data_IF_388401808459
#
_entry.id   IF_388401808459
#
_cell.length_a   1.000
_cell.length_b   1.000
_cell.length_c   1.000
_cell.angle_alpha   90.00
_cell.angle_beta   90.00
_cell.angle_gamma   90.00
#
_symmetry.space_group_name_H-M   'P 1'
#
loop_
_entity.id
_entity.type
_entity.pdbx_description
1 polymer ?
#
# COMPACT_ATOMS: atom_id res chain seq x y z
N UNK A 1 3.82 -3.27 -20.98
CA UNK A 1 3.24 -2.39 -20.61
C UNK A 1 3.45 -2.27 -19.34
N UNK A 2 4.18 -1.62 -18.51
CA UNK A 2 4.70 -1.69 -16.85
C UNK A 2 3.38 -0.96 -16.70
N UNK A 3 2.12 -1.84 -15.92
CA UNK A 3 0.97 -1.05 -15.10
C UNK A 3 1.66 -0.70 -13.83
N UNK A 4 2.69 0.62 -13.46
CA UNK A 4 2.86 1.10 -12.42
C UNK A 4 2.25 1.48 -11.83
N UNK A 5 1.75 0.91 -10.58
CA UNK A 5 0.12 1.32 -9.38
C UNK A 5 0.53 2.86 -9.27
N UNK A 6 -0.85 3.00 -9.43
CA UNK A 6 -0.37 4.47 -9.43
C UNK A 6 0.03 4.53 -8.06
N UNK A 7 0.71 5.80 -7.57
CA UNK A 7 1.37 6.39 -6.39
C UNK A 7 0.41 7.19 -5.12
N UNK A 8 -0.73 6.79 -5.92
CA UNK A 8 -1.62 7.28 -4.61
C UNK A 8 -2.88 6.58 -4.69
N UNK A 9 -3.68 6.93 -3.62
CA UNK A 9 -4.86 5.99 -3.15
C UNK A 9 -6.03 6.78 -2.81
N UNK A 10 -6.99 7.00 -3.04
CA UNK A 10 -8.17 7.48 -2.53
C UNK A 10 -8.80 6.90 -0.69
N UNK A 11 -8.82 7.21 0.07
CA UNK A 11 -9.36 6.93 1.54
C UNK A 11 -9.59 8.11 2.29
N UNK A 12 -10.81 7.58 3.04
CA UNK A 12 -10.86 8.42 4.32
C UNK A 12 -9.29 8.58 5.42
N UNK A 13 -9.85 10.01 6.02
CA UNK A 13 -7.89 10.20 6.77
C UNK A 13 -8.96 10.31 8.36
N UNK A 14 -7.85 9.05 9.17
CA UNK A 14 -8.49 9.33 10.32
C UNK A 14 -8.14 10.61 11.39
N UNK A 15 -7.19 11.56 10.80
CA UNK A 15 -6.69 12.79 11.17
C UNK A 15 -7.75 13.95 11.27
N UNK A 16 -8.10 14.51 9.96
CA UNK A 16 -8.82 15.61 9.83
C UNK A 16 -10.63 14.76 8.79
N UNK A 17 -11.21 13.53 8.84
CA UNK A 17 -12.04 13.24 8.75
C UNK A 17 -12.58 13.29 6.91
N UNK A 18 -11.84 13.77 6.47
CA UNK A 18 -11.62 14.00 4.89
C UNK A 18 -11.07 13.22 4.05
N UNK A 19 -12.40 12.95 3.08
CA UNK A 19 -12.31 11.57 1.78
C UNK A 19 -11.01 12.89 0.66
N UNK A 20 -10.00 12.08 0.63
CA UNK A 20 -8.89 13.43 -0.15
C UNK A 20 -7.82 11.99 -0.50
N UNK A 21 -6.98 12.40 -1.60
CA UNK A 21 -5.93 11.46 -1.96
C UNK A 21 -5.20 11.11 -0.89
N UNK A 22 -4.28 10.65 -1.15
CA UNK A 22 -3.43 10.15 -0.30
C UNK A 22 -2.07 9.24 -0.45
N UNK A 23 -0.70 10.22 -0.99
CA UNK A 23 0.57 9.95 -1.43
C UNK A 23 1.28 9.43 -0.96
N UNK A 24 1.88 7.76 -1.62
CA UNK A 24 2.72 6.87 -0.91
C UNK A 24 3.82 7.58 -0.81
N UNK A 25 4.64 7.57 0.58
CA UNK A 25 5.57 8.17 1.07
C UNK A 25 6.50 6.97 0.84
N UNK A 26 6.44 5.83 1.69
CA UNK A 26 7.21 4.88 2.09
C UNK A 26 6.42 3.46 1.45
N UNK A 27 7.10 2.94 0.40
CA UNK A 27 6.38 1.49 0.06
C UNK A 27 7.84 0.76 0.81
N UNK A 28 6.73 0.09 1.86
CA UNK A 28 7.21 -1.66 2.57
C UNK A 28 6.85 -2.82 2.02
N UNK A 29 7.36 -3.83 2.30
CA UNK A 29 7.24 -5.35 1.30
C UNK A 29 6.63 -5.71 2.34
N UNK A 30 7.59 -6.02 3.77
CA UNK A 30 6.45 -6.36 4.73
C UNK A 30 5.91 -6.13 5.95
N UNK A 31 5.85 -4.47 6.31
CA UNK A 31 4.79 -4.46 6.30
C UNK A 31 3.93 -3.32 5.98
N UNK A 32 3.44 -2.43 6.60
CA UNK A 32 2.04 -1.52 6.07
C UNK A 32 2.86 -0.17 5.24
N UNK A 33 2.15 -0.12 4.11
CA UNK A 33 3.17 1.00 3.09
C UNK A 33 2.67 2.70 4.10
N UNK A 34 3.06 3.52 3.95
CA UNK A 34 3.12 4.66 4.52
C UNK A 34 2.56 5.50 3.89
N UNK A 35 1.39 6.76 4.04
CA UNK A 35 0.50 7.28 3.29
C UNK A 35 0.89 8.62 3.86
N UNK A 36 0.82 9.94 2.77
CA UNK A 36 0.97 11.41 3.37
C UNK A 36 -0.60 11.85 2.99
N UNK A 37 -1.83 12.55 4.00
CA UNK A 37 -2.70 12.90 3.81
C UNK A 37 -2.78 14.29 2.80
N UNK A 38 -3.18 14.25 1.76
CA UNK A 38 -3.09 15.40 0.77
C UNK A 38 -3.69 16.94 1.48
N UNK A 39 -4.76 16.51 2.55
CA UNK A 39 -5.23 17.79 3.03
C UNK A 39 -4.49 18.21 4.35
N UNK A 40 -4.65 17.20 5.08
CA UNK A 40 -3.87 17.81 6.79
C UNK A 40 -2.49 17.30 6.60
N UNK A 41 -1.68 17.17 5.49
CA UNK A 41 -0.78 16.41 5.67
C UNK A 41 -0.16 15.65 6.41
N UNK A 42 -0.76 15.39 7.47
CA UNK A 42 -0.81 13.98 8.47
C UNK A 42 -0.14 12.46 7.75
N UNK A 43 1.00 11.79 8.60
CA UNK A 43 1.20 10.38 7.92
C UNK A 43 -0.14 9.56 8.30
N UNK A 44 -0.64 8.49 7.16
CA UNK A 44 -1.54 7.43 7.64
C UNK A 44 -1.05 6.24 6.88
N UNK A 45 -1.55 4.97 7.21
CA UNK A 45 -1.66 3.87 6.75
C UNK A 45 -3.20 3.20 6.67
N UNK A 46 -3.16 2.24 5.63
CA UNK A 46 -4.02 1.28 5.28
C UNK A 46 -4.56 0.80 6.49
N UNK A 47 -5.80 1.30 6.65
CA UNK A 47 -6.80 0.52 7.69
C UNK A 47 -6.89 -1.33 7.71
N UNK A 48 -6.50 -2.19 9.03
CA UNK A 48 -6.31 -3.47 8.25
C UNK A 48 -7.78 -4.49 8.40
N UNK A 49 -9.25 -3.59 8.70
CA UNK A 49 -9.98 -4.11 8.32
C UNK A 49 -10.68 -3.99 6.56
N UNK A 50 -10.62 -5.63 6.05
CA UNK A 50 -10.87 -5.50 5.16
C UNK A 50 -12.01 -5.17 4.25
N UNK A 51 -11.77 -4.39 3.09
CA UNK A 51 -12.98 -3.74 2.32
C UNK A 51 -13.11 -2.34 3.02
N UNK A 52 -12.58 -1.60 4.51
CA UNK A 52 -12.50 -0.73 4.79
C UNK A 52 -11.78 0.56 3.72
N UNK A 53 -12.57 1.69 3.51
CA UNK A 53 -12.06 2.96 2.78
C UNK A 53 -11.50 4.00 3.75
N UNK A 54 -10.63 3.51 4.79
CA UNK A 54 -10.36 4.05 6.24
C UNK A 54 -9.04 4.09 5.59
N UNK A 55 -8.28 5.20 6.24
CA UNK A 55 -6.82 5.58 6.61
C UNK A 55 -6.67 5.68 8.30
N UNK A 56 -5.54 4.76 8.98
CA UNK A 56 -5.61 4.96 10.16
C UNK A 56 -4.37 5.70 10.35
N UNK A 57 -4.24 6.65 11.56
CA UNK A 57 -3.53 7.27 12.47
C UNK A 57 -1.99 7.05 11.57
N UNK A 58 -0.83 7.69 11.63
CA UNK A 58 0.57 6.87 11.42
C UNK A 58 1.55 7.76 11.96
N UNK A 59 2.00 7.23 13.00
CA UNK A 59 3.13 8.27 14.06
C UNK A 59 4.38 7.12 14.47
N UNK A 60 4.33 6.92 15.86
CA UNK A 60 5.44 6.51 16.86
C UNK A 60 5.14 5.21 16.66
N UNK A 61 3.96 5.53 17.37
CA UNK A 61 3.13 3.87 17.52
C UNK A 61 1.62 4.37 16.12
N UNK A 62 1.82 3.26 15.76
CA UNK A 62 0.73 2.75 14.07
C UNK A 62 -0.43 2.16 14.83
N UNK A 63 -1.41 3.03 14.93
CA UNK A 63 -2.71 2.63 14.73
C UNK A 63 -3.62 1.28 14.39
N UNK A 64 -3.93 0.29 14.55
CA UNK A 64 -4.11 -1.26 13.60
C UNK A 64 -5.31 -0.73 12.78
N UNK A 65 -6.51 0.67 13.01
CA UNK A 65 -7.81 0.63 12.57
C UNK A 65 -8.10 2.06 12.51
N UNK A 66 -8.51 2.36 11.81
CA UNK A 66 -9.05 4.07 11.03
C UNK A 66 -10.15 4.37 12.32
N UNK A 67 -10.46 5.88 12.10
CA UNK A 67 -11.18 6.35 13.83
C UNK A 67 -12.66 5.83 13.60
N UNK A 68 -13.22 4.95 12.08
CA UNK A 68 -14.51 4.41 12.04
C UNK A 68 -14.53 3.13 12.91
N UNK A 69 -13.78 2.24 12.35
CA UNK A 69 -13.53 1.12 12.68
C UNK A 69 -13.05 0.90 14.57
N UNK A 70 -12.66 1.57 14.88
CA UNK A 70 -12.07 1.42 16.38
C UNK A 70 -13.01 2.13 17.01
N UNK A 71 -14.47 2.87 16.65
CA UNK A 71 -15.41 3.42 17.06
C UNK A 71 -14.93 4.88 17.61
N UNK A 72 -13.96 5.16 17.12
CA UNK A 72 -13.54 6.71 17.77
C UNK A 72 -14.40 7.92 16.69
N UNK A 73 -15.02 7.59 15.52
CA UNK A 73 -15.93 8.29 14.82
C UNK A 73 -16.79 7.59 14.45
N UNK A 74 -17.91 7.79 14.90
CA UNK A 74 -19.28 7.62 14.64
C UNK A 74 -19.72 7.40 12.86
N UNK A 75 -19.24 8.03 12.16
CA UNK A 75 -19.67 8.19 10.81
C UNK A 75 -18.65 9.20 10.45
N UNK A 76 -17.99 8.67 9.13
CA UNK A 76 -17.28 9.95 8.41
C UNK A 76 -18.25 10.96 7.63
N UNK A 77 -17.66 12.22 8.36
CA UNK A 77 -18.10 13.68 7.65
C UNK A 77 -18.83 13.31 6.11
N UNK A 78 -20.08 13.31 5.98
CA UNK A 78 -20.39 13.12 4.44
C UNK A 78 -19.76 14.36 3.66
N UNK A 79 -19.14 14.32 2.39
CA UNK A 79 -18.29 14.98 1.11
C UNK A 79 -19.37 16.30 1.37
N UNK A 80 -20.56 16.79 2.26
CA UNK A 80 -21.04 18.50 2.06
C UNK A 80 -19.57 19.21 1.79
N UNK A 81 -19.15 19.68 0.88
CA UNK A 81 -18.46 20.73 -0.05
C UNK A 81 -17.97 21.69 1.50
N UNK A 82 -17.12 21.38 2.59
CA UNK A 82 -16.36 22.27 3.08
C UNK A 82 -15.95 22.84 2.08
N UNK A 83 -15.92 24.13 1.31
CA UNK A 83 -15.21 24.53 0.46
C UNK A 83 -14.42 25.30 1.77
N UNK A 84 -13.61 24.83 2.33
CA UNK A 84 -12.08 25.39 2.74
C UNK A 84 -12.01 26.52 2.01
N UNK A 85 -12.68 27.71 2.85
CA UNK A 85 -12.08 29.31 1.84
C UNK A 85 -10.82 28.75 1.42
N UNK A 86 -9.89 28.98 -0.05
CA UNK A 86 -8.92 29.33 -0.17
C UNK A 86 -8.36 30.62 0.93
N UNK A 87 -7.68 30.11 1.57
CA UNK A 87 -7.12 31.19 2.01
C UNK A 87 -6.70 32.53 1.05
N UNK A 88 -7.27 33.25 1.18
CA UNK A 88 -6.32 34.27 0.49
C UNK A 88 -5.54 35.32 0.92
N UNK A 89 -4.10 34.60 0.84
CA UNK A 89 -3.41 34.63 1.21
C UNK A 89 -2.70 36.54 0.80
N UNK A 90 -3.43 37.04 0.10
CA UNK A 90 -3.55 38.36 0.01
C UNK A 90 -4.01 39.69 1.21
N UNK A 91 -3.70 39.04 2.49
CA UNK A 91 -3.53 39.83 3.53
C UNK A 91 -2.14 39.30 4.32
N UNK A 92 -0.59 39.51 3.66
CA UNK A 92 0.47 39.81 4.78
C UNK A 92 0.29 40.91 4.97
N UNK A 93 -0.29 41.07 6.03
CA UNK A 93 0.14 42.03 7.52
C UNK A 93 1.52 42.07 7.88
N UNK A 94 2.61 42.78 7.43
CA UNK A 94 4.45 42.24 7.76
C UNK A 94 3.99 42.30 9.13
N UNK A 95 4.40 41.19 9.99
CA UNK A 95 4.86 40.80 11.05
C UNK A 95 6.00 42.07 11.88
N UNK A 96 5.26 42.68 12.91
CA UNK A 96 6.25 43.68 13.62
C UNK A 96 7.39 42.93 13.91
N UNK A 97 8.49 43.84 13.10
CA UNK A 97 10.15 43.30 13.76
C UNK A 97 10.18 43.08 15.24
N UNK A 98 10.45 42.58 15.02
CA UNK A 98 11.17 41.06 16.59
C UNK A 98 11.54 41.96 17.13
N UNK A 99 11.55 42.82 17.93
CA UNK A 99 13.12 43.33 19.24
C UNK A 99 13.59 42.06 19.88
N UNK A 100 14.47 41.47 19.56
CA UNK A 100 15.50 40.79 20.69
C UNK A 100 15.59 41.49 22.17
N UNK A 101 14.60 40.61 22.17
CA UNK A 101 15.05 40.66 24.06
C UNK A 101 14.15 40.17 24.64
N UNK A 102 14.36 38.90 24.86
CA UNK A 102 13.69 37.63 25.78
C UNK A 102 14.25 36.49 26.77
N UNK A 103 14.15 37.30 28.22
CA UNK A 103 14.95 36.56 29.00
C UNK A 103 14.45 34.54 28.65
N UNK A 104 15.61 33.83 28.80
CA UNK A 104 15.52 32.31 28.86
C UNK A 104 15.55 32.24 30.29
N UNK A 105 14.18 31.92 30.58
CA UNK A 105 13.84 31.25 31.74
C UNK A 105 13.78 29.58 32.13
N UNK A 106 14.76 28.88 32.47
CA UNK A 106 14.88 27.67 32.48
C UNK A 106 13.84 26.97 33.65
N UNK A 107 12.96 26.74 33.20
CA UNK A 107 12.16 25.49 34.10
C UNK A 107 11.06 24.96 33.90
N UNK A 108 10.50 23.15 34.00
CA UNK A 108 10.86 22.49 34.99
C UNK A 108 11.40 21.23 34.67
N UNK A 109 12.48 20.66 34.75
CA UNK A 109 12.19 19.33 35.76
C UNK A 109 11.04 18.52 35.31
N UNK A 110 11.49 17.48 34.84
CA UNK A 110 10.72 16.07 34.44
C UNK A 110 11.39 15.32 35.71
N UNK A 111 10.65 14.31 36.21
CA UNK A 111 10.88 13.15 37.73
C UNK A 111 11.86 12.92 36.95
N UNK A 112 13.11 13.22 38.26
CA UNK A 112 14.20 11.83 38.00
C UNK A 112 13.46 10.63 38.76
N UNK A 113 13.42 9.52 38.10
CA UNK A 113 13.33 8.34 38.60
C UNK A 113 15.15 7.78 39.42
N UNK A 114 14.71 8.63 40.69
CA UNK A 114 16.01 8.02 41.66
C UNK A 114 15.86 6.36 42.05
N UNK A 115 16.98 5.90 40.89
CA UNK A 115 17.27 4.28 41.50
C UNK A 115 17.88 3.99 42.52
N UNK A 116 17.31 3.10 43.99
CA UNK A 116 17.80 3.40 45.46
C UNK A 116 19.61 3.04 45.20
N UNK A 117 20.17 3.16 45.91
CA UNK A 117 21.86 2.64 45.86
C UNK A 117 21.61 1.63 46.85
N UNK A 118 22.45 0.57 46.82
CA UNK A 118 22.42 -0.55 47.77
C UNK A 118 22.10 -1.99 47.18
N UNK A 119 23.05 -2.84 46.79
CA UNK A 119 23.42 -3.23 47.81
C UNK A 119 24.84 -4.37 46.80
N UNK A 120 26.23 -4.23 47.17
CA UNK A 120 27.34 -4.95 46.54
C UNK A 120 27.00 -6.13 47.58
N UNK A 121 26.24 -7.13 47.02
CA UNK A 121 26.51 -8.14 47.62
C UNK A 121 27.32 -9.43 47.03
N UNK A 122 28.91 -9.52 47.57
CA UNK A 122 29.98 -10.27 46.86
C UNK A 122 29.38 -11.81 47.33
N UNK A 123 28.74 -12.50 46.79
CA UNK A 123 28.62 -14.06 46.78
C UNK A 123 29.05 -14.71 45.39
N UNK A 124 30.34 -15.06 46.19
CA UNK A 124 31.27 -15.96 45.34
C UNK A 124 30.73 -17.39 45.29
N UNK A 125 29.05 -17.82 44.75
CA UNK A 125 29.16 -19.01 44.80
C UNK A 125 29.59 -19.71 42.83
N UNK A 126 30.08 -20.59 43.11
CA UNK A 126 30.73 -21.79 41.99
C UNK A 126 29.44 -22.36 41.87
N UNK A 127 28.74 -21.54 41.01
CA UNK A 127 27.55 -22.51 40.20
C UNK A 127 27.91 -22.94 39.11
N UNK A 128 28.26 -24.52 39.43
CA UNK A 128 28.48 -24.94 37.75
C UNK A 128 27.57 -24.93 36.74
N UNK A 129 27.94 -24.79 35.71
CA UNK A 129 27.36 -24.08 33.89
C UNK A 129 25.94 -24.71 34.29
N UNK A 130 24.57 -24.48 33.72
CA UNK A 130 23.72 -25.04 34.13
C UNK A 130 24.22 -25.82 32.43
N UNK A 131 23.53 -27.30 32.65
CA UNK A 131 23.52 -28.02 31.04
C UNK A 131 23.24 -28.19 29.90
N UNK A 132 24.08 -27.69 29.15
CA UNK A 132 23.95 -27.34 27.91
C UNK A 132 22.60 -27.92 27.16
N UNK A 133 21.68 -27.15 27.32
CA UNK A 133 20.80 -27.63 26.47
C UNK A 133 20.47 -27.82 25.04
N UNK A 134 20.30 -29.07 24.71
CA UNK A 134 21.02 -29.84 23.41
C UNK A 134 20.05 -28.76 22.18
N UNK A 135 20.28 -28.23 21.66
CA UNK A 135 19.89 -27.43 20.25
C UNK A 135 18.63 -28.26 19.87
N UNK A 136 17.12 -27.72 19.55
CA UNK A 136 16.26 -28.81 19.06
C UNK A 136 16.39 -29.05 18.20
N UNK A 137 16.80 -30.86 17.73
CA UNK A 137 16.61 -31.48 16.55
C UNK A 137 16.10 -30.40 15.44
N UNK A 138 16.23 -30.31 14.08
CA UNK A 138 15.24 -29.44 13.16
C UNK A 138 14.43 -31.13 13.13
N UNK A 139 13.08 -30.57 12.76
CA UNK A 139 11.84 -31.77 12.57
C UNK A 139 12.29 -31.94 10.91
N UNK A 140 12.74 -33.51 10.45
CA UNK A 140 13.02 -33.56 8.94
C UNK A 140 11.37 -34.03 8.57
N UNK A 141 10.18 -33.60 9.45
CA UNK A 141 8.94 -34.09 8.26
C UNK A 141 8.82 -32.69 7.99
N UNK A 142 9.50 -31.20 8.34
CA UNK A 142 9.40 -29.89 7.79
C UNK A 142 10.05 -29.93 6.43
N UNK A 143 10.49 -30.61 5.83
CA UNK A 143 11.50 -30.55 4.49
C UNK A 143 10.74 -31.06 3.37
N UNK A 144 9.96 -32.86 3.74
CA UNK A 144 9.24 -33.54 2.87
C UNK A 144 8.31 -32.43 2.74
N UNK A 145 7.39 -31.69 2.93
CA UNK A 145 6.18 -31.33 2.91
C UNK A 145 6.11 -29.94 2.40
N UNK A 146 7.67 -29.20 2.41
CA UNK A 146 8.18 -27.74 1.75
C UNK A 146 8.11 -28.16 0.30
N UNK A 147 9.19 -29.44 -0.08
CA UNK A 147 9.55 -29.67 -1.60
C UNK A 147 7.84 -30.15 -2.33
N UNK A 148 7.01 -30.75 -1.43
CA UNK A 148 5.66 -31.24 -2.31
C UNK A 148 4.54 -29.95 -2.58
N UNK A 149 4.75 -28.54 -1.63
CA UNK A 149 4.22 -27.34 -2.00
C UNK A 149 5.43 -26.67 -3.26
N UNK A 150 6.48 -26.87 -2.98
CA UNK A 150 7.19 -26.52 -3.94
C UNK A 150 6.64 -27.44 -5.52
N UNK A 151 6.59 -28.35 -5.27
CA UNK A 151 5.80 -28.88 -6.61
C UNK A 151 4.66 -28.72 -6.94
N UNK A 152 3.89 -28.81 -6.44
CA UNK A 152 2.89 -28.08 -6.80
C UNK A 152 2.74 -26.84 -7.36
N UNK A 153 3.44 -25.80 -6.65
CA UNK A 153 3.59 -24.52 -7.12
C UNK A 153 3.90 -24.25 -8.70
N UNK A 154 5.51 -25.64 -8.88
CA UNK A 154 5.80 -25.67 -10.27
C UNK A 154 4.42 -26.53 -11.16
N UNK A 155 3.56 -26.97 -10.94
CA UNK A 155 2.93 -27.79 -11.93
C UNK A 155 1.67 -26.88 -11.95
N UNK A 156 1.10 -25.84 -10.91
CA UNK A 156 0.29 -24.42 -10.91
C UNK A 156 1.04 -23.94 -12.16
N UNK A 157 2.09 -23.41 -11.95
CA UNK A 157 3.07 -22.66 -13.37
C UNK A 157 2.96 -22.96 -14.78
N UNK A 158 3.56 -24.36 -14.91
CA UNK A 158 3.42 -25.27 -16.00
C UNK A 158 1.61 -24.98 -16.53
N UNK A 159 0.54 -25.57 -16.06
CA UNK A 159 -0.24 -24.90 -16.12
C UNK A 159 -0.87 -23.70 -17.03
N UNK A 160 -0.40 -22.63 -16.19
CA UNK A 160 -0.72 -21.44 -16.23
C UNK A 160 -0.38 -21.18 -17.75
N UNK A 161 1.49 -21.23 -17.69
CA UNK A 161 1.91 -21.64 -18.94
C UNK A 161 1.31 -21.90 -20.06
N UNK A 162 0.86 -22.90 -20.02
CA UNK A 162 0.29 -24.19 -21.23
C UNK A 162 -0.98 -23.46 -21.94
N UNK A 163 -1.98 -23.09 -20.50
CA UNK A 163 -2.94 -21.87 -21.00
C UNK A 163 -2.84 -20.83 -21.65
N UNK A 164 -1.67 -19.87 -21.04
CA UNK A 164 -1.41 -19.11 -22.08
C UNK A 164 -0.81 -19.38 -23.25
N UNK A 165 -0.09 -20.05 -23.97
CA UNK A 165 0.23 -21.03 -25.44
C UNK A 165 -1.06 -21.15 -25.82
N UNK A 166 -1.75 -22.01 -25.09
CA UNK A 166 -3.31 -22.49 -25.93
C UNK A 166 -4.32 -21.03 -26.41
N UNK A 167 -4.56 -20.14 -25.38
CA UNK A 167 -4.88 -19.08 -25.69
C UNK A 167 -4.08 -18.03 -26.84
N UNK A 168 -3.03 -18.00 -26.85
CA UNK A 168 -1.78 -17.30 -28.19
C UNK A 168 -2.12 -18.06 -29.31
N UNK A 169 -2.43 -19.52 -29.55
CA UNK A 169 -2.56 -20.05 -30.28
C UNK A 169 -3.90 -20.05 -30.98
N UNK A 170 -4.92 -19.97 -30.30
CA UNK A 170 -6.18 -20.06 -30.43
C UNK A 170 -6.57 -18.26 -31.23
N UNK A 171 -6.07 -17.73 -30.66
CA UNK A 171 -5.98 -15.62 -31.35
C UNK A 171 -5.24 -15.49 -32.76
N UNK A 172 -4.11 -16.70 -32.55
CA UNK A 172 -3.21 -16.99 -33.60
C UNK A 172 -4.19 -17.03 -35.11
N UNK A 173 -5.51 -18.40 -34.63
CA UNK A 173 -5.83 -18.98 -35.83
C UNK A 173 -7.05 -18.41 -36.35
N UNK A 174 -7.50 -17.58 -35.07
CA UNK A 174 -8.92 -16.62 -35.62
C UNK A 174 -8.70 -15.50 -35.99
N UNK A 175 -7.41 -14.74 -36.14
CA UNK A 175 -6.98 -13.65 -36.96
C UNK A 175 -6.37 -14.38 -38.01
N UNK A 176 -5.81 -15.32 -38.57
CA UNK A 176 -5.51 -15.94 -39.98
C UNK A 176 -7.23 -16.13 -40.46
N UNK A 177 -8.03 -16.44 -39.87
CA UNK A 177 -9.22 -16.94 -40.73
C UNK A 177 -10.10 -15.92 -41.20
N UNK A 178 -9.82 -14.57 -40.55
CA UNK A 178 -10.67 -13.15 -40.47
C UNK A 178 -9.07 -12.84 -41.40
N UNK A 179 -8.42 -13.06 -41.66
CA UNK A 179 -7.63 -12.38 -42.75
C UNK A 179 -7.54 -13.28 -43.85
N UNK A 180 -8.09 -14.24 -43.78
CA UNK A 180 -8.58 -15.20 -45.45
C UNK A 180 -10.28 -14.74 -45.52
N UNK A 181 -10.93 -15.35 -44.63
CA UNK A 181 -12.72 -13.88 -44.87
C UNK A 181 -12.18 -12.66 -45.63
N UNK A 182 -11.62 -11.70 -45.24
CA UNK A 182 -11.30 -10.69 -45.52
C UNK A 182 -10.46 -10.52 -46.89
N UNK A 183 -9.20 -11.74 -47.37
CA UNK A 183 -9.22 -11.37 -48.64
C UNK A 183 -10.66 -12.19 -49.71
N UNK A 184 -11.16 -13.28 -49.27
CA UNK A 184 -12.63 -13.99 -49.76
C UNK A 184 -13.45 -12.80 -50.21
N UNK A 185 -14.02 -12.30 -48.91
CA UNK A 185 -14.30 -10.45 -49.50
C UNK A 185 -13.61 -9.76 -50.51
N UNK A 186 -12.83 -9.41 -50.80
CA UNK A 186 -11.56 -8.86 -51.72
C UNK A 186 -12.30 -8.95 -52.92
N UNK A 187 -11.51 -10.42 -53.03
CA UNK A 187 -11.77 -11.14 -54.29
C UNK A 187 -13.14 -11.40 -54.89
N UNK A 188 -13.87 -11.07 -54.01
CA UNK A 188 -15.42 -11.70 -54.58
C UNK A 188 -15.88 -10.33 -55.33
N UNK A 189 -15.83 -8.88 -54.61
CA UNK A 189 -15.76 -7.88 -55.19
C UNK A 189 -14.61 -7.53 -56.17
N UNK A 190 -13.85 -7.76 -56.18
CA UNK A 190 -13.23 -7.57 -57.80
C UNK A 190 -14.24 -8.13 -58.94
N UNK A 191 -14.50 -9.28 -58.48
CA UNK A 191 -15.24 -9.94 -59.72
C UNK A 191 -16.40 -9.41 -60.27
N UNK A 192 -17.28 -8.38 -59.15
CA UNK A 192 -17.93 -7.62 -59.92
C UNK A 192 -18.15 -6.61 -61.18
N UNK A 193 -16.99 -6.56 -61.36
CA UNK A 193 -16.64 -5.42 -62.31
C UNK A 193 -17.20 -4.50 -62.23
N UNK A 194 -16.71 -3.04 -63.35
CA UNK A 194 -17.64 -1.91 -63.49
C UNK A 194 -18.72 -2.42 -64.32
N UNK A 195 -19.86 -2.12 -63.46
CA UNK A 195 -21.15 -2.45 -64.11
C UNK A 195 -21.25 -1.30 -65.21
N UNK A 196 -20.97 -1.41 -66.37
CA UNK A 196 -21.37 0.13 -67.57
C UNK A 196 -23.00 -0.17 -67.54
N UNK A 197 -23.37 -0.14 -66.61
CA UNK A 197 -25.22 0.58 -66.85
C UNK A 197 -25.64 1.80 -67.33
N UNK A 198 -24.66 2.53 -67.63
CA UNK A 198 -25.09 3.74 -67.89
C UNK A 198 -24.36 3.93 -69.76
N UNK A 199 -25.25 3.58 -70.33
CA UNK A 199 -26.01 4.25 -71.65
C UNK A 199 -26.76 3.58 -72.50
N UNK A 200 -27.78 4.61 -72.03
CA UNK A 200 -29.14 4.10 -73.27
C UNK A 200 -30.08 5.56 -73.06
#
# INVERSE_FOLDING_TARGET
MDDEDPPYIKLHCSWCGHYCTQTITVRNAMVRSVYTCENCKERTLICRMIYCKGATRGGLWDDELCAYCDGSLDAWPSQARTVVPKNDFSHYEEPPAYTSSSQYIPSAQGPRRTNPPGQLASASASQEPPPRQQAPQPNNKSWEEEEDRRREDEDIQRAVQRSIQEEKTRREREARQEAQQREALKNSLADQGPRNDFLS
#
